data_IF_528703003999
#
_entry.id   IF_528703003999
#
_cell.length_a   1.000
_cell.length_b   1.000
_cell.length_c   1.000
_cell.angle_alpha   90.00
_cell.angle_beta   90.00
_cell.angle_gamma   90.00
#
_symmetry.space_group_name_H-M   'P 1'
#
loop_
_entity.id
_entity.type
_entity.pdbx_description
1 polymer ?
#
# COMPACT_ATOMS: atom_id res chain seq x y z
N UNK A 1 -11.81 -8.92 9.57
CA UNK A 1 -10.77 -9.84 9.96
C UNK A 1 -10.85 -9.86 11.64
N UNK A 2 -11.74 -10.95 11.72
CA UNK A 2 -12.45 -11.28 13.23
C UNK A 2 -11.28 -11.78 14.30
N UNK A 3 -10.17 -11.26 13.89
CA UNK A 3 -9.06 -12.55 14.84
C UNK A 3 -8.03 -11.65 15.79
N UNK A 4 -8.77 -10.05 16.13
CA UNK A 4 -7.65 -9.17 16.59
C UNK A 4 -8.37 -8.53 17.70
N UNK A 5 -8.19 -8.93 19.21
CA UNK A 5 -9.06 -8.05 19.72
C UNK A 5 -8.49 -6.83 20.08
N UNK A 6 -9.18 -5.69 19.29
CA UNK A 6 -8.54 -4.53 19.40
C UNK A 6 -9.08 -3.47 20.52
N UNK A 7 -8.14 -2.96 21.62
CA UNK A 7 -8.61 -2.43 22.86
C UNK A 7 -7.94 -0.53 22.18
N UNK A 8 -8.89 0.03 22.16
CA UNK A 8 -8.70 1.54 21.61
C UNK A 8 -9.60 2.27 21.28
N UNK A 9 -9.55 3.53 20.95
CA UNK A 9 -10.43 4.08 20.45
C UNK A 9 -9.91 4.59 19.20
N UNK A 10 -10.83 4.62 18.10
CA UNK A 10 -10.77 4.88 16.84
C UNK A 10 -11.42 6.36 16.35
N UNK A 11 -11.09 7.24 16.13
CA UNK A 11 -11.52 8.92 16.39
C UNK A 11 -10.97 8.90 14.27
N UNK A 12 -12.60 8.85 13.48
CA UNK A 12 -12.35 8.72 12.13
C UNK A 12 -13.49 10.50 11.90
N UNK A 13 -12.56 11.30 11.08
CA UNK A 13 -13.54 12.15 11.15
C UNK A 13 -14.03 12.27 9.65
N UNK A 14 -14.32 12.99 8.87
CA UNK A 14 -14.22 12.59 7.44
C UNK A 14 -13.30 11.90 6.03
N UNK A 15 -12.45 11.54 6.37
CA UNK A 15 -11.74 10.82 5.78
C UNK A 15 -12.30 9.96 4.73
N UNK A 16 -12.21 9.63 3.23
CA UNK A 16 -12.22 8.15 2.50
C UNK A 16 -11.24 8.19 3.05
N UNK A 17 -11.18 6.40 3.15
CA UNK A 17 -9.93 5.33 3.34
C UNK A 17 -10.11 4.66 2.16
N UNK A 18 -8.74 4.28 1.52
CA UNK A 18 -8.56 3.28 0.78
C UNK A 18 -7.57 2.51 0.81
N UNK A 19 -8.40 1.19 1.21
CA UNK A 19 -6.91 -0.21 1.66
C UNK A 19 -7.07 -0.71 0.35
N UNK A 20 -5.48 -1.23 0.08
CA UNK A 20 -4.35 -2.07 -0.62
C UNK A 20 -4.83 -3.12 -0.18
N UNK A 21 -5.28 -4.37 0.17
CA UNK A 21 -4.78 -5.78 0.92
C UNK A 21 -3.50 -6.67 0.33
N UNK A 22 -2.67 -6.96 0.98
CA UNK A 22 -1.55 -7.77 0.29
C UNK A 22 -1.89 -9.17 -0.88
N UNK A 23 -2.71 -9.33 -0.83
CA UNK A 23 -3.70 -10.30 -1.51
C UNK A 23 -4.80 -9.96 -2.39
N UNK A 24 -4.92 -10.09 -3.59
CA UNK A 24 -6.26 -10.27 -4.01
C UNK A 24 -7.10 -11.23 -3.04
N UNK A 25 -8.58 -10.45 -2.66
CA UNK A 25 -9.58 -11.34 -1.94
C UNK A 25 -9.73 -12.31 -2.73
N UNK A 26 -10.06 -13.11 -2.39
CA UNK A 26 -10.64 -14.97 -2.79
C UNK A 26 -11.73 -14.78 -3.83
N UNK A 27 -12.83 -14.32 -3.37
CA UNK A 27 -13.67 -13.93 -3.81
C UNK A 27 -13.57 -12.84 -5.14
N UNK A 28 -12.60 -12.20 -5.31
CA UNK A 28 -12.39 -11.50 -6.64
C UNK A 28 -11.49 -11.99 -7.58
N UNK A 29 -10.89 -13.07 -7.43
CA UNK A 29 -10.43 -14.04 -7.94
C UNK A 29 -10.71 -14.17 -9.34
N UNK A 30 -11.69 -15.21 -9.30
CA UNK A 30 -12.82 -14.96 -10.52
C UNK A 30 -13.17 -14.53 -11.27
N UNK A 31 -13.62 -12.78 -10.96
CA UNK A 31 -14.03 -12.11 -11.49
C UNK A 31 -13.07 -11.54 -12.69
N UNK A 32 -13.96 -11.55 -14.22
CA UNK A 32 -13.22 -10.40 -15.34
C UNK A 32 -12.85 -9.24 -14.88
N UNK A 33 -11.82 -8.66 -15.05
CA UNK A 33 -11.23 -7.13 -14.93
C UNK A 33 -12.21 -6.63 -14.62
N UNK A 34 -13.59 -6.72 -16.21
CA UNK A 34 -14.58 -6.16 -16.36
C UNK A 34 -15.31 -6.06 -15.12
N UNK A 35 -15.55 -7.12 -15.02
CA UNK A 35 -16.60 -7.67 -13.50
C UNK A 35 -16.11 -6.94 -12.20
N UNK A 36 -14.94 -6.98 -11.97
CA UNK A 36 -14.21 -6.38 -11.05
C UNK A 36 -14.51 -4.84 -10.87
N UNK A 37 -14.21 -4.22 -12.04
CA UNK A 37 -14.07 -2.42 -12.11
C UNK A 37 -15.95 -2.33 -12.09
N UNK A 38 -17.01 -3.03 -12.52
CA UNK A 38 -18.28 -2.59 -12.93
C UNK A 38 -19.00 -2.62 -11.12
N UNK A 39 -18.09 -3.71 -10.23
CA UNK A 39 -18.49 -3.31 -8.85
C UNK A 39 -18.43 -2.09 -8.26
N UNK A 40 -17.38 -1.37 -8.61
CA UNK A 40 -17.61 0.15 -8.03
C UNK A 40 -18.55 1.30 -9.41
N UNK A 41 -19.54 1.53 -8.17
CA UNK A 41 -20.66 2.78 -8.93
C UNK A 41 -19.84 3.92 -9.49
N UNK A 42 -18.72 4.50 -9.00
CA UNK A 42 -17.71 5.84 -9.88
C UNK A 42 -17.39 5.32 -11.19
N UNK A 43 -17.08 4.23 -11.12
CA UNK A 43 -16.64 3.25 -12.54
C UNK A 43 -17.41 3.37 -13.52
N UNK A 44 -18.77 3.23 -12.80
CA UNK A 44 -20.22 3.45 -14.06
C UNK A 44 -20.37 4.96 -14.19
N UNK A 45 -19.93 5.79 -13.67
CA UNK A 45 -20.08 7.24 -13.76
C UNK A 45 -19.12 7.87 -14.77
N UNK A 46 -17.93 6.88 -15.11
CA UNK A 46 -16.83 7.66 -15.68
C UNK A 46 -17.17 7.33 -17.43
N UNK A 47 -16.70 8.13 -17.86
CA UNK A 47 -16.63 8.38 -19.74
C UNK A 47 -15.39 7.62 -20.27
N UNK A 48 -15.49 6.61 -21.22
CA UNK A 48 -14.50 6.90 -22.32
C UNK A 48 -13.26 7.39 -22.03
N UNK A 49 -12.97 9.08 -22.11
CA UNK A 49 -12.15 9.54 -21.86
C UNK A 49 -11.14 9.58 -21.21
N UNK A 50 -12.14 9.71 -19.56
CA UNK A 50 -11.69 9.38 -18.38
C UNK A 50 -11.00 8.20 -17.98
N UNK A 51 -11.83 7.59 -18.09
CA UNK A 51 -11.17 6.11 -18.28
C UNK A 51 -9.42 6.00 -18.98
N UNK A 52 -9.25 6.49 -20.42
CA UNK A 52 -8.21 6.37 -21.06
C UNK A 52 -7.15 7.25 -20.54
N UNK A 53 -7.66 8.12 -19.76
CA UNK A 53 -6.46 8.93 -19.01
C UNK A 53 -5.88 8.19 -17.86
N UNK A 54 -6.95 7.73 -17.06
CA UNK A 54 -6.59 6.73 -15.85
C UNK A 54 -5.78 5.17 -16.60
N UNK A 55 -5.69 4.65 -17.69
CA UNK A 55 -5.25 3.49 -18.38
C UNK A 55 -3.59 4.14 -18.72
N UNK A 56 -3.50 5.57 -19.38
CA UNK A 56 -2.24 5.98 -19.45
C UNK A 56 -1.62 6.46 -18.48
N UNK A 57 -2.42 7.25 -17.52
CA UNK A 57 -1.53 7.10 -16.27
C UNK A 57 -0.82 6.04 -15.11
N UNK A 58 -1.38 5.08 -15.52
CA UNK A 58 -0.93 3.36 -15.13
C UNK A 58 0.04 2.58 -15.60
N UNK A 59 -0.03 3.03 -17.17
CA UNK A 59 0.30 2.29 -18.24
C UNK A 59 -0.11 0.87 -18.37
N UNK A 60 -1.59 1.02 -18.64
CA UNK A 60 -2.07 -0.27 -19.17
C UNK A 60 -2.72 0.42 -20.19
N UNK A 61 -2.89 -0.74 -20.95
CA UNK A 61 -3.69 -0.43 -22.52
C UNK A 61 -5.13 0.30 -22.31
N UNK A 62 -6.13 1.28 -22.73
CA UNK A 62 -6.88 1.64 -22.89
C UNK A 62 -8.60 0.75 -22.57
N UNK A 63 -7.85 -0.50 -23.09
CA UNK A 63 -8.86 -1.20 -23.06
C UNK A 63 -9.12 -2.61 -21.57
N UNK A 64 -8.00 -2.56 -20.90
CA UNK A 64 -7.91 -2.70 -19.74
C UNK A 64 -9.07 -3.07 -18.76
N UNK A 65 -9.89 -1.93 -18.59
CA UNK A 65 -11.10 -1.91 -18.06
C UNK A 65 -12.20 -3.18 -18.53
N UNK A 66 -12.17 -3.10 -19.91
CA UNK A 66 -12.93 -3.98 -20.17
C UNK A 66 -12.84 -5.85 -20.79
N UNK A 67 -11.60 -5.84 -19.81
CA UNK A 67 -11.04 -7.28 -20.39
C UNK A 67 -11.68 -8.57 -19.74
N UNK A 68 -12.40 -9.51 -20.42
CA UNK A 68 -13.14 -10.61 -20.15
C UNK A 68 -11.72 -11.62 -19.41
N UNK A 69 -10.93 -11.11 -19.41
CA UNK A 69 -9.52 -11.66 -18.54
C UNK A 69 -9.57 -12.34 -16.76
N UNK A 70 -9.85 -13.01 -15.95
CA UNK A 70 -9.88 -13.38 -14.47
C UNK A 70 -8.66 -12.71 -13.93
N UNK A 71 -9.02 -11.89 -12.68
CA UNK A 71 -8.65 -11.12 -12.06
C UNK A 71 -6.85 -11.78 -11.52
N UNK A 72 -7.64 -12.83 -11.72
CA UNK A 72 -5.82 -13.77 -10.55
C UNK A 72 -5.27 -14.27 -12.45
N UNK A 73 -5.36 -14.31 -13.31
CA UNK A 73 -4.41 -14.67 -14.48
C UNK A 73 -3.82 -13.33 -14.69
N UNK A 74 -3.97 -12.36 -14.15
CA UNK A 74 -2.88 -11.08 -14.66
C UNK A 74 -1.12 -10.83 -13.42
N UNK A 75 -0.92 -10.62 -14.16
CA UNK A 75 0.47 -10.07 -13.95
C UNK A 75 0.48 -9.65 -12.05
N UNK A 76 1.33 -9.80 -11.29
CA UNK A 76 1.30 -9.07 -10.29
C UNK A 76 1.17 -7.32 -10.33
N UNK A 77 2.02 -6.97 -11.25
CA UNK A 77 2.33 -5.38 -11.49
C UNK A 77 0.86 -5.13 -11.83
N UNK A 78 0.11 -5.91 -12.44
CA UNK A 78 -1.43 -5.68 -13.48
C UNK A 78 -2.33 -5.94 -12.26
N UNK A 79 -2.12 -6.80 -11.38
CA UNK A 79 -3.01 -7.05 -10.58
C UNK A 79 -3.11 -5.67 -9.34
N UNK A 80 -1.93 -4.91 -8.66
CA UNK A 80 -1.96 -4.06 -7.83
C UNK A 80 -2.47 -2.82 -8.74
N UNK A 81 -2.08 -2.24 -10.30
CA UNK A 81 -2.42 -1.58 -10.69
C UNK A 81 -3.95 -1.50 -10.81
N UNK A 82 -4.69 -2.93 -11.25
CA UNK A 82 -6.14 -2.55 -10.83
C UNK A 82 -6.95 -2.21 -9.68
N UNK A 83 -6.24 -2.98 -8.71
CA UNK A 83 -6.82 -2.47 -7.58
C UNK A 83 -6.75 -1.09 -7.20
N UNK A 84 -5.94 -0.56 -7.58
CA UNK A 84 -5.21 0.49 -7.48
C UNK A 84 -6.25 2.07 -8.04
N UNK A 85 -6.73 1.54 -9.55
CA UNK A 85 -7.45 2.13 -10.46
C UNK A 85 -8.62 2.25 -9.62
N UNK A 86 -9.08 1.13 -8.93
CA UNK A 86 -10.41 0.93 -8.33
C UNK A 86 -10.42 1.55 -6.93
N UNK A 87 -9.61 1.53 -6.54
CA UNK A 87 -9.82 2.50 -5.22
C UNK A 87 -9.42 3.72 -5.57
N UNK A 88 -8.81 4.64 -6.55
CA UNK A 88 -8.49 6.03 -7.08
C UNK A 88 -10.03 6.62 -7.32
N UNK A 89 -11.18 5.40 -8.16
CA UNK A 89 -12.41 5.71 -8.33
C UNK A 89 -13.11 6.79 -7.25
N UNK A 90 -12.67 6.45 -5.84
CA UNK A 90 -13.57 6.72 -4.80
C UNK A 90 -13.05 7.69 -4.40
N UNK A 91 -12.06 8.78 -4.98
CA UNK A 91 -11.12 9.75 -4.27
C UNK A 91 -10.71 10.14 -2.99
N UNK A 92 -10.03 9.18 -2.46
CA UNK A 92 -9.88 8.38 -1.23
C UNK A 92 -9.08 10.12 -0.63
N UNK A 93 -8.88 10.35 0.45
CA UNK A 93 -7.90 11.10 1.24
C UNK A 93 -6.68 10.67 2.15
N UNK A 94 -7.00 9.29 2.31
CA UNK A 94 -6.31 8.30 2.70
C UNK A 94 -5.89 7.04 2.15
N UNK A 95 -4.71 6.49 2.00
CA UNK A 95 -4.30 5.08 1.18
C UNK A 95 -3.88 4.41 2.02
N UNK A 96 -3.91 3.70 2.86
CA UNK A 96 -3.67 2.07 3.45
C UNK A 96 -2.94 0.96 2.48
N UNK A 97 -1.70 0.97 2.38
CA UNK A 97 -1.27 -0.18 1.28
C UNK A 97 -0.80 -0.78 2.06
N UNK A 98 -0.74 -2.62 2.02
CA UNK A 98 -0.31 -3.48 2.75
C UNK A 98 0.45 -4.30 1.67
N UNK A 99 2.18 -4.36 1.96
CA UNK A 99 2.88 -5.17 1.07
C UNK A 99 2.96 -4.56 -0.51
N UNK A 100 2.94 -3.42 -0.56
CA UNK A 100 1.77 -3.33 -2.28
C UNK A 100 3.32 -3.31 -2.97
N UNK A 101 4.64 -3.89 -3.11
CA UNK A 101 5.64 -4.29 -3.39
C UNK A 101 6.16 -5.92 -3.74
N UNK A 102 4.52 -6.57 -3.04
CA UNK A 102 5.02 -7.94 -3.41
C UNK A 102 4.78 -8.35 -4.51
N UNK A 103 4.95 -9.17 -5.56
CA UNK A 103 4.95 -9.86 -6.73
C UNK A 103 5.08 -8.96 -7.79
N UNK A 104 5.75 -8.00 -7.83
CA UNK A 104 5.53 -6.90 -8.74
C UNK A 104 6.95 -7.07 -9.37
N UNK A 105 7.14 -6.26 -10.68
CA UNK A 105 8.38 -6.26 -11.80
C UNK A 105 9.22 -4.78 -11.06
N UNK A 106 10.07 -4.19 -11.58
CA UNK A 106 10.73 -3.43 -11.29
C UNK A 106 10.33 -1.69 -12.03
N UNK A 107 9.40 -2.19 -13.02
CA UNK A 107 8.69 -1.45 -13.49
C UNK A 107 8.01 -0.71 -13.18
N UNK A 108 7.13 -2.19 -12.29
CA UNK A 108 5.74 -1.32 -11.44
C UNK A 108 6.14 -1.01 -10.05
N UNK A 109 7.05 -1.10 -9.52
CA UNK A 109 7.95 -0.48 -8.46
C UNK A 109 8.23 0.59 -8.45
N UNK A 110 8.90 1.22 -9.52
CA UNK A 110 9.23 2.23 -10.19
C UNK A 110 7.69 3.54 -10.19
N UNK A 111 6.93 3.10 -10.41
CA UNK A 111 5.37 3.34 -11.00
C UNK A 111 4.61 3.87 -9.63
N UNK A 112 5.20 2.84 -8.49
CA UNK A 112 4.35 2.86 -7.51
C UNK A 112 4.89 3.58 -6.72
N UNK A 113 6.40 3.57 -6.73
CA UNK A 113 6.98 4.98 -6.11
C UNK A 113 6.44 6.33 -6.43
N UNK A 114 6.70 6.72 -7.39
CA UNK A 114 6.07 7.71 -8.12
C UNK A 114 4.97 8.20 -8.16
N UNK A 115 3.85 7.11 -7.67
CA UNK A 115 2.28 7.43 -7.44
C UNK A 115 2.64 8.01 -5.88
N UNK A 116 3.35 7.68 -4.75
CA UNK A 116 3.17 7.45 -3.57
C UNK A 116 4.16 9.21 -3.29
N UNK A 117 5.22 9.25 -3.88
CA UNK A 117 5.65 10.86 -3.95
C UNK A 117 4.90 11.44 -4.93
N UNK A 118 4.45 11.73 -5.61
CA UNK A 118 2.83 12.27 -5.90
C UNK A 118 1.67 12.88 -5.45
N UNK A 119 1.33 11.74 -4.55
CA UNK A 119 0.37 11.82 -3.52
C UNK A 119 0.01 13.02 -2.65
N UNK A 120 -1.50 13.88 -3.20
CA UNK A 120 -1.06 14.84 -2.09
C UNK A 120 -2.10 14.75 -0.45
N UNK A 121 -2.11 13.42 -0.03
CA UNK A 121 -2.94 12.90 0.76
C UNK A 121 -2.10 11.81 1.45
N UNK A 122 -2.51 11.65 2.16
CA UNK A 122 -2.22 10.47 3.75
C UNK A 122 -1.78 9.17 2.71
N UNK A 123 -0.47 8.46 2.68
CA UNK A 123 -0.32 7.02 2.83
C UNK A 123 0.30 6.24 4.31
N UNK A 124 -0.18 5.48 4.12
CA UNK A 124 0.29 4.55 5.01
C UNK A 124 0.52 3.11 4.54
N UNK A 125 1.81 2.75 4.49
CA UNK A 125 1.63 1.51 3.98
C UNK A 125 2.88 0.61 4.92
N UNK A 126 2.32 -0.83 4.73
CA UNK A 126 4.04 -1.53 5.47
C UNK A 126 4.45 -2.05 4.30
N UNK A 127 5.74 -2.57 4.61
CA UNK A 127 6.50 -3.08 3.40
C UNK A 127 7.81 -3.45 4.01
N UNK A 128 8.08 -4.83 3.47
CA UNK A 128 9.32 -5.00 3.68
C UNK A 128 10.95 -4.62 2.65
N UNK A 129 10.24 -4.01 1.32
CA UNK A 129 11.03 -3.75 0.98
C UNK A 129 11.96 -1.95 1.13
N UNK A 130 13.04 -2.12 1.01
CA UNK A 130 14.06 -1.39 1.71
C UNK A 130 14.24 0.17 0.87
N UNK A 131 13.87 -0.47 -0.94
CA UNK A 131 13.79 0.90 -1.77
C UNK A 131 12.59 1.79 -1.33
N UNK A 132 11.72 0.43 -1.80
CA UNK A 132 10.49 1.48 -1.65
C UNK A 132 10.07 2.51 -0.41
N UNK A 133 10.34 1.93 0.76
CA UNK A 133 10.90 2.57 2.20
C UNK A 133 11.59 3.69 1.92
N UNK A 134 12.75 4.00 1.44
CA UNK A 134 13.91 5.00 1.38
C UNK A 134 13.14 5.95 0.08
N UNK A 135 13.02 5.32 -0.94
CA UNK A 135 12.21 6.28 -1.98
C UNK A 135 11.15 6.83 -1.55
N UNK A 136 9.92 6.74 -0.30
CA UNK A 136 8.85 7.56 -0.29
C UNK A 136 8.59 7.70 0.60
N UNK A 137 9.19 7.37 1.74
CA UNK A 137 8.79 7.34 3.52
C UNK A 137 9.46 8.40 3.91
N UNK A 138 8.43 9.61 4.57
CA UNK A 138 9.16 10.43 5.37
C UNK A 138 9.07 10.42 7.04
N UNK A 139 7.98 9.38 7.04
CA UNK A 139 8.26 9.29 8.52
C UNK A 139 8.31 7.83 8.93
N UNK A 140 8.69 6.56 9.58
CA UNK A 140 8.70 5.13 10.08
C UNK A 140 8.29 5.48 10.74
N UNK A 141 7.00 4.45 11.32
CA UNK A 141 6.38 3.70 12.52
C UNK A 141 6.59 2.40 12.72
N UNK A 142 7.97 2.41 13.89
CA UNK A 142 8.68 0.82 14.13
C UNK A 142 7.37 0.46 15.25
N UNK A 143 7.12 -1.27 14.82
CA UNK A 143 6.46 -1.46 15.77
C UNK A 143 7.15 -2.84 16.53
N UNK A 144 8.01 -2.64 17.74
CA UNK A 144 8.36 -4.12 17.93
C UNK A 144 7.89 -4.55 19.79
N UNK A 145 8.31 -6.29 19.47
CA UNK A 145 7.83 -6.68 20.58
C UNK A 145 8.62 -6.90 21.62
N UNK A 146 8.46 -6.62 22.99
CA UNK A 146 9.43 -6.13 24.08
C UNK A 146 9.03 -7.58 25.15
N UNK A 147 9.84 -8.61 25.86
CA UNK A 147 9.77 -9.55 26.45
C UNK A 147 8.44 -10.39 26.04
N UNK A 148 9.04 -11.86 25.17
CA UNK A 148 8.73 -12.63 24.87
C UNK A 148 7.10 -13.18 24.31
N UNK A 149 7.20 -11.61 23.20
CA UNK A 149 5.50 -11.45 22.86
C UNK A 149 4.28 -10.80 23.57
N UNK A 150 4.61 -9.94 24.89
CA UNK A 150 3.65 -10.02 25.46
C UNK A 150 2.98 -8.41 25.86
N UNK A 151 4.54 -7.43 25.18
CA UNK A 151 3.96 -5.94 25.08
C UNK A 151 4.86 -5.81 23.84
N UNK A 152 3.99 -5.06 23.43
CA UNK A 152 4.40 -4.07 22.01
C UNK A 152 4.69 -3.06 22.41
N UNK A 153 5.32 -2.26 21.64
CA UNK A 153 6.03 -0.87 21.54
C UNK A 153 5.93 -0.09 20.11
N UNK A 154 5.50 0.80 20.00
CA UNK A 154 6.07 1.78 18.61
C UNK A 154 6.71 3.11 19.25
N UNK A 155 7.31 3.36 17.92
CA UNK A 155 8.33 4.08 17.99
C UNK A 155 7.89 5.15 16.52
N UNK A 156 7.35 6.78 16.85
CA UNK A 156 7.56 7.17 15.70
C UNK A 156 9.27 8.26 15.27
N UNK A 157 9.24 8.00 14.25
CA UNK A 157 10.62 8.86 13.46
C UNK A 157 10.37 9.52 12.10
N UNK A 158 10.10 10.96 12.66
CA UNK A 158 10.16 11.87 11.43
C UNK A 158 11.01 11.86 10.92
N UNK A 159 11.82 11.21 10.43
CA UNK A 159 13.19 11.01 9.58
C UNK A 159 13.31 10.13 8.11
N UNK A 160 14.69 10.41 7.13
CA UNK A 160 14.06 9.66 6.21
C UNK A 160 14.28 7.79 6.67
N UNK A 161 14.49 7.07 6.22
CA UNK A 161 14.76 5.75 6.42
C UNK A 161 16.56 5.25 6.65
N UNK A 162 16.89 6.19 5.72
CA UNK A 162 18.55 6.06 5.47
C UNK A 162 19.19 6.53 6.97
N UNK A 163 18.20 7.43 7.35
CA UNK A 163 18.57 8.27 9.10
C UNK A 163 18.11 7.09 10.24
N UNK A 164 17.08 6.91 10.07
CA UNK A 164 16.32 6.19 10.73
C UNK A 164 17.12 4.64 11.01
N UNK A 165 17.72 3.77 9.79
CA UNK A 165 18.42 2.74 9.92
C UNK A 165 20.57 2.82 10.54
N UNK A 166 20.51 4.20 10.62
CA UNK A 166 22.05 4.70 11.38
C UNK A 166 21.72 4.57 12.47
N UNK A 167 20.23 5.14 13.00
CA UNK A 167 20.28 5.97 14.31
C UNK A 167 20.18 4.24 14.74
N UNK A 168 19.24 3.15 14.77
CA UNK A 168 19.24 2.30 15.25
C UNK A 168 20.23 1.24 15.40
N UNK A 169 21.13 0.98 14.39
CA UNK A 169 22.16 0.34 14.45
C UNK A 169 23.25 1.03 15.54
N UNK A 170 23.53 2.45 15.50
CA UNK A 170 24.05 3.21 16.44
C UNK A 170 23.86 2.87 18.05
N UNK A 171 22.26 2.84 18.34
CA UNK A 171 21.61 2.41 19.75
C UNK A 171 21.60 0.77 19.74
N UNK A 172 21.78 0.00 19.02
CA UNK A 172 21.93 -1.32 18.71
C UNK A 172 23.65 -1.51 19.69
N UNK A 173 24.55 -1.26 19.45
CA UNK A 173 26.07 -1.00 19.49
C UNK A 173 25.96 -0.50 20.65
N UNK A 174 25.73 0.31 21.41
CA UNK A 174 25.29 1.18 22.12
C UNK A 174 24.78 0.52 23.70
N UNK A 175 23.53 -0.75 23.43
CA UNK A 175 23.57 -1.72 24.20
C UNK A 175 24.42 -2.98 24.13
N UNK A 176 24.50 -3.63 23.27
CA UNK A 176 26.35 -4.30 23.30
C UNK A 176 26.74 -4.19 24.33
N UNK A 177 27.65 -3.17 23.98
CA UNK A 177 28.68 -2.36 24.92
C UNK A 177 27.97 -2.17 26.49
N UNK A 178 27.46 -1.83 26.57
CA UNK A 178 26.74 -1.73 28.16
C UNK A 178 26.52 -2.93 28.51
N UNK A 179 26.13 -4.28 27.91
CA UNK A 179 25.84 -5.50 28.36
C UNK A 179 27.03 -6.53 28.91
N UNK A 180 28.21 -5.81 27.76
CA UNK A 180 29.33 -6.53 28.18
C UNK A 180 30.28 -5.80 29.00
N UNK A 181 29.72 -4.71 29.85
CA UNK A 181 30.52 -3.88 30.94
C UNK A 181 29.95 -4.04 32.12
#
# INVERSE_FOLDING_TARGET
DDYCETEGELIQTKERIAYLPQELPKEKRTLTVCEFFMEEESFLEQTPKTLGQMAAKFHVPADFFYREQPMETLSGGEKVKAQMMKLLLTEPTVLLLDEPSNDIDVETLEWLERLIQNWKHIVLFISHDETLIENTANMIIYIEQIRRKTVSRYTIAKMSYEQYRKERLRNFENQERQAES
#
